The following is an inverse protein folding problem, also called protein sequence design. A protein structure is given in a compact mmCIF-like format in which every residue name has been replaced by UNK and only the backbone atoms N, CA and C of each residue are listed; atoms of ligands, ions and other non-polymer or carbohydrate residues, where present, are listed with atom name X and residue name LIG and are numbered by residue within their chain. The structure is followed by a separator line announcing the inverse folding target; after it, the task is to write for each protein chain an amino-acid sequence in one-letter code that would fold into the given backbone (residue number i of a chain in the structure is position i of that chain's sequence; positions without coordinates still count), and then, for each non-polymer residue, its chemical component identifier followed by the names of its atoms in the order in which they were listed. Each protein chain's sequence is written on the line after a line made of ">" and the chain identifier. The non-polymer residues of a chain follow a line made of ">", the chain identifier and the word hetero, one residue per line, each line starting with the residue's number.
data_IF_740388289648
#
_entry.id   IF_740388289648
#
_cell.length_a   1.000
_cell.length_b   1.000
_cell.length_c   1.000
_cell.angle_alpha   90.00
_cell.angle_beta   90.00
_cell.angle_gamma   90.00
#
_symmetry.space_group_name_H-M   'P 1'
#
loop_
_entity.id
_entity.type
_entity.pdbx_description
1 polymer ?
#
# COMPACT_ATOMS: atom_id res chain seq x y z
N UNK A 1 -3.01 2.93 2.34
CA UNK A 1 -2.45 2.32 1.24
C UNK A 1 -1.14 1.46 1.39
N UNK A 2 -1.18 0.92 2.78
CA UNK A 2 -0.26 -0.04 2.95
C UNK A 2 -0.49 -1.57 3.75
N UNK A 3 -0.86 -2.03 3.06
CA UNK A 3 -1.50 -3.34 4.65
C UNK A 3 -0.43 -4.57 4.57
N UNK A 4 0.27 -4.07 5.63
CA UNK A 4 1.43 -4.89 6.25
C UNK A 4 1.33 -6.62 6.45
N UNK A 5 -0.15 -6.99 6.66
CA UNK A 5 -0.59 -8.57 6.01
C UNK A 5 -0.68 -8.77 5.35
N UNK A 6 -0.70 -8.40 4.21
CA UNK A 6 -0.91 -8.74 2.64
C UNK A 6 0.00 -9.36 2.37
N UNK A 7 0.26 -10.83 1.69
CA UNK A 7 1.06 -11.82 0.95
C UNK A 7 2.13 -11.13 0.48
N UNK A 8 1.93 -9.58 -0.17
CA UNK A 8 3.24 -9.05 -0.83
C UNK A 8 4.01 -8.44 0.34
N UNK A 9 3.55 -7.75 1.22
CA UNK A 9 4.14 -7.30 2.09
C UNK A 9 4.92 -8.19 3.28
N UNK A 10 4.38 -9.58 3.73
CA UNK A 10 5.60 -10.56 4.16
C UNK A 10 6.41 -11.36 3.28
N UNK A 11 5.86 -10.94 2.08
CA UNK A 11 6.67 -11.75 1.36
C UNK A 11 8.18 -10.86 0.66
N UNK A 12 8.02 -9.27 0.48
CA UNK A 12 8.97 -8.42 0.13
C UNK A 12 9.75 -8.30 1.85
N UNK A 13 9.51 -8.83 2.82
CA UNK A 13 9.94 -7.90 3.88
C UNK A 13 10.91 -9.48 4.26
N UNK A 14 10.54 -10.85 4.43
CA UNK A 14 11.57 -12.22 4.05
C UNK A 14 12.64 -12.03 3.15
N UNK A 15 12.43 -10.87 1.86
CA UNK A 15 13.28 -10.97 0.95
C UNK A 15 13.97 -10.18 0.70
N UNK A 16 13.63 -8.85 1.27
CA UNK A 16 14.58 -7.66 1.25
C UNK A 16 14.59 -7.09 2.57
N UNK A 17 14.69 -7.65 3.49
CA UNK A 17 14.99 -7.32 5.28
C UNK A 17 14.49 -6.30 5.23
N UNK A 18 13.28 -5.74 5.21
CA UNK A 18 12.79 -4.43 5.24
C UNK A 18 11.31 -4.55 5.01
N UNK A 19 11.19 -3.40 5.72
CA UNK A 19 9.38 -2.74 5.04
C UNK A 19 9.07 -2.11 4.14
N UNK A 20 8.16 -2.80 3.26
CA UNK A 20 7.59 -1.53 1.96
C UNK A 20 6.72 -0.42 2.71
N UNK A 21 6.67 0.19 2.00
CA UNK A 21 5.56 1.49 2.18
C UNK A 21 4.35 1.33 1.22
N UNK A 22 3.66 2.37 1.19
CA UNK A 22 2.60 2.51 0.22
C UNK A 22 2.72 2.98 -1.36
N UNK A 23 4.10 3.47 -1.32
CA UNK A 23 4.67 3.92 -2.61
C UNK A 23 5.16 2.13 -3.63
N UNK A 24 5.96 1.65 -2.74
CA UNK A 24 6.25 0.16 -2.99
C UNK A 24 4.89 -0.74 -3.81
N UNK A 25 3.74 -0.59 -2.39
CA UNK A 25 2.55 -1.33 -2.82
C UNK A 25 1.83 -0.98 -3.76
N UNK A 26 1.56 0.29 -4.08
CA UNK A 26 1.00 0.89 -5.42
C UNK A 26 1.63 0.34 -6.43
N UNK A 27 3.38 0.67 -6.94
CA UNK A 27 3.91 0.19 -8.12
C UNK A 27 3.31 -1.40 -7.87
N UNK A 28 3.72 -2.26 -7.43
CA UNK A 28 3.48 -3.86 -7.12
C UNK A 28 1.68 -3.93 -8.05
N UNK A 29 0.82 -2.91 -7.25
CA UNK A 29 -0.48 -3.24 -7.42
C UNK A 29 -0.77 -2.76 -9.14
N UNK A 30 0.48 -1.62 -9.65
CA UNK A 30 -0.03 -1.38 -11.35
C UNK A 30 0.29 -2.31 -11.90
N UNK A 31 1.62 -2.97 -11.17
CA UNK A 31 2.11 -4.20 -11.94
C UNK A 31 1.47 -5.19 -12.40
N UNK A 32 0.75 -5.20 -11.39
CA UNK A 32 -0.76 -6.69 -11.57
C UNK A 32 -1.63 -6.15 -12.45
N UNK A 33 -2.28 -5.08 -12.22
CA UNK A 33 -3.17 -4.41 -13.05
C UNK A 33 -2.48 -4.53 -14.66
N UNK A 34 -1.66 -3.91 -14.99
CA UNK A 34 -0.54 -4.75 -15.96
C UNK A 34 -0.52 -6.03 -16.39
N UNK A 35 -0.20 -6.84 -16.01
CA UNK A 35 -0.27 -8.17 -15.96
C UNK A 35 -1.99 -8.83 -16.36
N UNK A 36 -2.65 -8.38 -15.69
CA UNK A 36 -3.69 -8.86 -15.67
C UNK A 36 -4.35 -8.04 -17.15
N UNK A 37 -4.19 -7.28 -17.34
CA UNK A 37 -4.53 -6.34 -18.73
C UNK A 37 -4.07 -7.29 -20.03
N UNK A 38 -2.72 -7.38 -20.36
CA UNK A 38 -1.73 -8.37 -20.74
C UNK A 38 -2.42 -9.57 -21.08
N UNK A 39 -2.63 -10.12 -20.31
CA UNK A 39 -3.47 -11.76 -20.39
C UNK A 39 -4.88 -10.94 -21.33
N UNK A 40 -5.46 -10.23 -21.44
CA UNK A 40 -7.06 -9.82 -21.09
C UNK A 40 -7.31 -9.63 -22.98
N UNK A 41 -5.63 -8.62 -23.11
CA UNK A 41 -5.25 -8.00 -24.59
C UNK A 41 -4.57 -8.46 -25.86
N UNK A 42 -5.43 -8.26 -26.37
CA UNK A 42 -4.99 -9.10 -27.98
C UNK A 42 -5.78 -9.03 -29.18
N UNK A 43 -4.75 -7.84 -29.68
CA UNK A 43 -2.99 -8.16 -29.41
C UNK A 43 -3.11 -6.90 -28.50
N UNK A 44 -1.59 -7.53 -27.35
CA UNK A 44 -1.32 -6.36 -26.51
C UNK A 44 -0.52 -5.06 -27.09
N UNK A 45 -1.25 -4.75 -27.49
CA UNK A 45 -0.91 -3.09 -28.27
C UNK A 45 -1.30 -2.07 -26.85
N UNK A 46 -0.69 -0.94 -26.81
CA UNK A 46 -0.85 0.11 -26.11
C UNK A 46 -1.81 0.58 -25.61
N UNK A 47 -2.84 1.00 -27.07
CA UNK A 47 -4.16 1.61 -27.15
C UNK A 47 -4.91 0.20 -26.49
N UNK A 48 -4.74 -1.11 -26.74
CA UNK A 48 -5.53 -1.98 -26.44
C UNK A 48 -5.91 -2.26 -25.06
N UNK A 49 -4.97 -2.48 -24.56
CA UNK A 49 -4.30 -2.15 -22.77
C UNK A 49 -5.19 -1.14 -22.00
N UNK A 50 -5.13 0.14 -22.86
CA UNK A 50 -5.60 1.26 -22.41
C UNK A 50 -7.49 0.68 -22.21
N UNK A 51 -7.91 0.79 -23.37
CA UNK A 51 -9.61 0.04 -23.54
C UNK A 51 -9.43 -0.83 -22.23
N UNK A 52 -8.85 -1.91 -22.00
CA UNK A 52 -8.97 -2.91 -21.62
C UNK A 52 -8.80 -2.54 -19.87
N UNK A 53 -8.02 -1.70 -19.16
CA UNK A 53 -7.86 -0.87 -18.24
C UNK A 53 -9.09 0.28 -17.71
N UNK A 54 -9.48 0.26 -18.88
CA UNK A 54 -10.58 1.26 -18.65
C UNK A 54 -12.16 0.47 -18.50
N UNK A 55 -12.27 -0.67 -18.76
CA UNK A 55 -13.36 -1.33 -18.86
C UNK A 55 -14.34 -1.19 -17.35
N UNK A 56 -15.54 -1.08 -17.10
CA UNK A 56 -16.11 -0.73 -15.96
C UNK A 56 -15.61 -2.51 -15.41
N UNK A 57 -15.60 -3.54 -15.80
CA UNK A 57 -15.65 -4.62 -15.48
C UNK A 57 -14.44 -5.23 -15.02
N UNK A 58 -13.08 -4.67 -15.37
CA UNK A 58 -11.63 -4.53 -15.20
C UNK A 58 -11.59 -4.56 -13.41
N UNK A 59 -10.68 -5.76 -13.12
CA UNK A 59 -10.00 -5.99 -11.72
C UNK A 59 -8.67 -7.02 -12.04
N UNK A 60 -7.91 -6.35 -11.16
CA UNK A 60 -6.72 -7.33 -10.67
C UNK A 60 -6.81 -6.90 -9.62
N UNK A 61 -6.11 -8.46 -8.69
CA UNK A 61 -5.54 -8.34 -7.36
C UNK A 61 -4.14 -7.81 -6.92
N UNK A 62 -3.67 -6.95 -6.12
CA UNK A 62 -2.70 -5.81 -5.77
C UNK A 62 -2.48 -6.49 -4.50
N UNK A 63 -1.36 -5.39 -3.75
CA UNK A 63 -1.15 -5.62 -2.31
C UNK A 63 -2.08 -4.93 -1.36
N UNK A 64 -2.42 -4.20 -2.07
CA UNK A 64 -3.57 -3.41 -1.14
C UNK A 64 -5.03 -3.84 -1.86
N UNK A 65 -5.58 -4.52 -2.48
CA UNK A 65 -6.76 -5.10 -2.83
C UNK A 65 -6.80 -5.34 -3.82
N UNK A 66 -8.00 -5.45 -4.67
CA UNK A 66 -9.13 -5.27 -5.83
C UNK A 66 -7.68 -4.24 -6.33
N UNK A 67 -7.84 -3.94 -7.67
CA UNK A 67 -7.47 -2.82 -8.34
C UNK A 67 -8.32 -2.67 -9.29
N UNK A 68 -9.00 -1.39 -9.75
CA UNK A 68 -9.88 -1.10 -10.36
C UNK A 68 -9.92 0.21 -10.58
N UNK A 69 -10.10 1.52 -12.06
CA UNK A 69 -10.39 2.13 -12.25
C UNK A 69 -11.60 3.08 -12.58
N UNK A 70 -11.86 4.48 -12.39
CA UNK A 70 -12.78 5.07 -12.42
C UNK A 70 -12.69 5.57 -13.93
N UNK A 71 -13.54 6.10 -14.61
CA UNK A 71 -13.75 6.46 -16.10
C UNK A 71 -12.28 7.20 -15.91
N UNK A 72 -12.29 8.51 -15.00
CA UNK A 72 -11.19 9.58 -15.84
C UNK A 72 -9.50 8.60 -15.87
N UNK A 73 -9.82 7.20 -15.18
CA UNK A 73 -8.36 6.39 -14.99
C UNK A 73 -7.65 6.82 -13.56
N UNK A 74 -8.40 7.44 -12.87
CA UNK A 74 -7.51 7.23 -11.57
C UNK A 74 -8.10 6.01 -11.03
N UNK A 75 -7.09 5.41 -9.91
CA UNK A 75 -7.91 4.68 -9.52
C UNK A 75 -8.96 4.79 -8.03
N UNK A 76 -10.14 3.94 -9.10
CA UNK A 76 -11.18 3.00 -7.83
C UNK A 76 -11.27 2.72 -6.05
N UNK A 77 -10.62 3.70 -5.54
CA UNK A 77 -10.43 3.60 -3.80
C UNK A 77 -10.65 4.57 -3.05
N UNK A 78 -11.21 5.07 -1.89
CA UNK A 78 -11.63 5.44 -1.48
C UNK A 78 -9.80 6.38 -0.79
N UNK A 79 -9.83 7.49 -0.45
CA UNK A 79 -8.45 8.07 0.27
C UNK A 79 -8.57 7.66 1.57
N UNK A 80 -7.54 7.47 2.20
CA UNK A 80 -7.34 7.46 3.44
C UNK A 80 -6.16 8.05 4.30
N UNK A 81 -6.76 8.72 5.66
CA UNK A 81 -6.04 9.88 6.46
C UNK A 81 -5.15 8.94 7.03
N UNK A 82 -3.68 9.77 7.28
CA UNK A 82 -2.63 9.01 7.47
C UNK A 82 -2.03 9.43 8.45
N UNK A 83 -1.70 9.42 9.93
CA UNK A 83 -0.79 10.22 10.69
C UNK A 83 0.80 9.93 10.57
N UNK A 84 1.68 11.00 10.05
CA UNK A 84 3.03 10.53 10.25
C UNK A 84 3.68 10.54 11.21
N UNK A 85 4.44 9.05 11.67
CA UNK A 85 4.56 9.13 13.45
C UNK A 85 6.50 9.06 13.20
N UNK A 86 6.99 9.23 14.10
CA UNK A 86 8.71 9.02 13.87
C UNK A 86 8.75 7.82 14.13
N UNK A 87 10.09 7.05 13.11
CA UNK A 87 10.42 5.74 12.82
C UNK A 87 11.22 5.16 13.70
N UNK A 88 11.26 4.01 13.98
CA UNK A 88 11.85 3.20 14.96
C UNK A 88 13.61 2.98 14.81
N UNK A 89 13.99 2.85 13.38
CA UNK A 89 15.34 2.87 13.29
C UNK A 89 15.79 4.25 12.95
N UNK A 90 16.86 4.82 14.13
CA UNK A 90 17.80 5.81 14.08
C UNK A 90 16.88 7.34 13.13
N UNK A 91 16.42 8.51 14.19
CA UNK A 91 16.69 9.69 13.67
C UNK A 91 16.11 10.38 12.71
N UNK A 92 15.32 9.37 11.46
CA UNK A 92 15.80 10.88 10.11
C UNK A 92 14.12 10.07 9.44
N UNK A 93 13.49 8.78 9.87
CA UNK A 93 12.39 8.36 9.04
C UNK A 93 10.88 8.57 9.84
N UNK A 94 10.36 8.62 8.56
CA UNK A 94 8.71 8.86 9.73
C UNK A 94 7.95 7.07 8.82
N UNK A 95 7.05 7.24 9.59
CA UNK A 95 6.04 5.86 9.59
C UNK A 95 4.76 6.62 9.12
N UNK A 96 3.86 6.54 8.04
CA UNK A 96 2.81 6.43 7.83
C UNK A 96 1.45 5.23 8.56
N UNK A 97 1.15 5.75 9.91
CA UNK A 97 0.09 4.82 10.68
C UNK A 97 -1.73 5.47 10.53
N UNK A 98 -2.51 4.82 10.29
CA UNK A 98 -3.92 4.36 10.32
C UNK A 98 -4.20 5.81 11.77
N UNK A 99 -4.76 6.98 11.41
CA UNK A 99 -5.28 7.65 12.56
C UNK A 99 -5.94 6.89 13.99
N UNK A 100 -4.93 6.42 15.25
CA UNK A 100 -5.62 6.71 16.56
C UNK A 100 -6.52 7.57 16.88
N UNK A 101 -8.05 6.95 17.21
CA UNK A 101 -8.57 7.57 17.66
C UNK A 101 -8.40 8.35 19.06
N UNK A 102 -8.45 9.68 19.24
CA UNK A 102 -7.86 10.31 20.46
C UNK A 102 -8.51 9.41 21.88
N UNK A 103 -9.33 8.37 21.84
CA UNK A 103 -9.84 8.22 22.79
C UNK A 103 -9.43 6.52 22.95
N UNK A 104 -9.04 6.20 22.19
CA UNK A 104 -8.53 4.62 22.46
C UNK A 104 -6.90 4.75 22.54
N UNK A 105 -6.27 4.32 24.45
CA UNK A 105 -4.79 4.21 24.05
C UNK A 105 -4.24 5.47 25.09
N UNK A 106 -5.00 6.09 26.17
CA UNK A 106 -4.59 6.09 27.17
C UNK A 106 -4.46 4.92 27.88
N UNK A 107 -3.19 4.05 28.12
CA UNK A 107 -3.49 2.67 28.55
C UNK A 107 -1.98 2.86 29.02
N UNK A 108 -1.71 3.29 30.66
CA UNK A 108 -0.91 3.35 31.57
C UNK A 108 0.13 2.31 31.80
N UNK A 109 0.98 2.51 31.85
CA UNK A 109 2.34 1.76 32.51
C UNK A 109 3.56 1.63 31.61
N UNK A 110 4.21 2.10 31.83
CA UNK A 110 5.61 1.96 31.39
C UNK A 110 7.02 3.02 31.93
N UNK A 111 6.67 3.41 33.21
CA UNK A 111 7.82 3.99 33.61
C UNK A 111 9.35 3.21 33.69
N UNK A 112 10.04 3.86 33.01
CA UNK A 112 11.47 3.07 33.39
C UNK A 112 12.21 4.36 33.83
N UNK A 113 13.01 4.14 35.18
CA UNK A 113 13.40 5.34 35.35
C UNK A 113 15.15 5.27 34.90
N UNK A 114 14.98 6.67 34.61
CA UNK A 114 16.56 7.15 34.04
C UNK A 114 17.46 7.40 35.40
N UNK A 115 18.31 6.46 35.12
CA UNK A 115 19.63 6.05 35.88
C UNK A 115 20.38 7.03 35.36
N UNK A 116 21.23 8.02 35.61
CA UNK A 116 22.03 8.81 35.03
C UNK A 116 23.58 8.03 35.37
N UNK A 117 24.67 7.94 35.02
CA UNK A 117 26.22 8.27 34.74
C UNK A 117 26.55 9.40 34.42
#
# INVERSE_FOLDING_TARGET
>A
DNDPTSRFAQTSRQRWQGDVNWRTAMAYDATQAWHTALGLSLPPTRANLLTTLRQPGFQAVGATGVVRFLPSGDRNRAMELVRAVPGRRSGVWFRFCAPTNPLEGVDTLGTLPFSPV
#
